data_IF_736285914955
#
_entry.id   IF_736285914955
#
_cell.length_a   1.000
_cell.length_b   1.000
_cell.length_c   1.000
_cell.angle_alpha   90.00
_cell.angle_beta   90.00
_cell.angle_gamma   90.00
#
_symmetry.space_group_name_H-M   'P 1'
#
loop_
_entity.id
_entity.type
_entity.pdbx_description
1 polymer ?
#
# COMPACT_ATOMS: atom_id res chain seq x y z
N UNK A 1 20.58 26.84 -18.17
CA UNK A 1 21.12 25.87 -16.91
C UNK A 1 19.96 25.63 -16.75
N UNK A 2 19.66 24.34 -16.74
CA UNK A 2 18.66 23.71 -16.51
C UNK A 2 18.72 22.89 -14.75
N UNK A 3 17.35 23.50 -14.32
CA UNK A 3 17.65 23.17 -12.54
C UNK A 3 17.36 22.04 -12.75
N UNK A 4 18.48 20.99 -12.45
CA UNK A 4 18.21 19.25 -11.84
C UNK A 4 17.68 18.21 -11.51
N UNK A 5 17.09 19.32 -10.22
CA UNK A 5 16.72 18.68 -9.16
C UNK A 5 15.57 18.39 -9.03
N UNK A 6 14.55 19.18 -9.76
CA UNK A 6 12.87 18.80 -10.21
C UNK A 6 13.01 18.07 -11.31
N UNK A 7 13.77 18.09 -11.89
CA UNK A 7 13.49 17.21 -13.36
C UNK A 7 13.81 15.74 -12.92
N UNK A 8 15.35 15.66 -12.86
CA UNK A 8 15.71 14.26 -12.05
C UNK A 8 14.35 13.03 -11.58
N UNK A 9 13.67 13.49 -10.38
CA UNK A 9 12.50 13.18 -9.84
C UNK A 9 11.35 12.80 -10.69
N UNK A 10 10.64 13.99 -11.32
CA UNK A 10 10.19 13.70 -12.67
C UNK A 10 10.20 12.45 -13.25
N UNK A 11 11.58 12.45 -14.14
CA UNK A 11 11.98 11.49 -15.22
C UNK A 11 12.66 9.99 -14.77
N UNK A 12 12.67 10.34 -13.37
CA UNK A 12 12.87 8.42 -12.48
C UNK A 12 11.76 8.59 -12.29
N UNK A 13 10.35 8.95 -11.98
CA UNK A 13 9.26 8.51 -11.50
C UNK A 13 8.19 8.39 -12.82
N UNK A 14 8.35 8.48 -14.30
CA UNK A 14 8.03 8.56 -15.62
C UNK A 14 8.85 6.96 -16.13
N UNK A 15 10.24 7.19 -15.61
CA UNK A 15 10.73 5.63 -15.74
C UNK A 15 10.24 4.62 -15.04
N UNK A 16 9.92 4.87 -13.67
CA UNK A 16 9.44 3.34 -12.93
C UNK A 16 8.00 2.72 -12.94
N UNK A 17 7.38 4.09 -13.55
CA UNK A 17 5.65 3.83 -13.81
C UNK A 17 5.97 3.46 -15.35
N UNK A 18 7.19 2.85 -16.26
CA UNK A 18 7.22 2.13 -17.33
C UNK A 18 7.62 1.00 -17.36
N UNK A 19 7.75 1.02 -15.82
CA UNK A 19 9.05 -0.79 -16.07
C UNK A 19 7.90 -1.79 -15.24
N UNK A 20 8.10 -2.91 -15.60
CA UNK A 20 7.14 -4.13 -15.35
C UNK A 20 7.13 -4.62 -14.10
N UNK A 21 6.67 -4.99 -13.24
CA UNK A 21 7.01 -5.17 -12.00
C UNK A 21 8.28 -6.39 -11.54
N UNK A 22 8.72 -6.93 -12.69
CA UNK A 22 9.73 -7.99 -12.65
C UNK A 22 11.01 -7.22 -12.41
N UNK A 23 10.65 -6.06 -13.38
CA UNK A 23 11.80 -5.38 -13.65
C UNK A 23 12.66 -4.50 -12.55
N UNK A 24 11.01 -4.10 -11.85
CA UNK A 24 11.36 -3.19 -10.04
C UNK A 24 11.63 -4.29 -9.35
N UNK A 25 11.59 -5.00 -9.30
CA UNK A 25 12.54 -6.29 -8.31
C UNK A 25 13.80 -6.41 -8.17
N UNK A 26 14.23 -5.85 -9.59
CA UNK A 26 15.85 -6.13 -9.59
C UNK A 26 16.67 -4.61 -8.98
N UNK A 27 15.77 -3.64 -8.58
CA UNK A 27 16.13 -2.32 -7.85
C UNK A 27 15.93 -2.76 -6.64
N UNK A 28 14.86 -3.38 -5.91
CA UNK A 28 14.55 -3.49 -4.80
C UNK A 28 15.77 -3.51 -3.52
N UNK A 29 15.75 -2.71 -3.07
CA UNK A 29 16.89 -2.08 -1.83
C UNK A 29 17.11 -3.13 -0.31
N UNK A 30 15.59 -3.69 -0.15
CA UNK A 30 15.10 -4.49 1.09
C UNK A 30 13.97 -5.42 0.77
N UNK A 31 14.00 -6.65 1.20
CA UNK A 31 13.21 -7.47 0.94
C UNK A 31 11.55 -6.74 0.87
N UNK A 32 10.53 -7.58 -0.07
CA UNK A 32 9.21 -7.64 -0.39
C UNK A 32 8.06 -8.49 0.54
N UNK A 33 7.34 -8.01 0.62
CA UNK A 33 5.70 -8.37 0.83
C UNK A 33 4.86 -8.31 -0.31
N UNK A 34 4.76 -9.15 -1.09
CA UNK A 34 3.78 -9.14 -2.42
C UNK A 34 2.02 -9.72 -1.75
N UNK A 35 1.69 -8.61 -2.57
CA UNK A 35 0.49 -8.70 -1.88
C UNK A 35 -0.75 -10.31 -2.06
N UNK A 36 0.10 -11.07 -2.95
CA UNK A 36 -0.72 -12.32 -3.25
C UNK A 36 -0.31 -13.05 -1.80
N UNK A 37 0.62 -13.11 -0.47
CA UNK A 37 0.53 -13.38 0.50
C UNK A 37 -0.12 -12.98 1.47
N UNK A 38 -0.72 -11.73 1.55
CA UNK A 38 -1.43 -11.48 2.40
C UNK A 38 -3.20 -11.77 2.36
N UNK A 39 -3.41 -12.75 3.26
CA UNK A 39 -4.53 -12.87 3.22
C UNK A 39 -5.65 -12.04 3.37
N UNK A 40 -7.00 -11.78 2.72
CA UNK A 40 -8.66 -11.64 2.88
C UNK A 40 -8.52 -12.27 4.36
N UNK A 41 -9.49 -11.01 4.68
CA UNK A 41 -10.83 -10.87 5.87
C UNK A 41 -11.55 -12.05 5.66
N UNK A 42 -12.10 -12.49 4.98
CA UNK A 42 -12.43 -14.12 4.59
C UNK A 42 -11.57 -14.86 5.40
N UNK A 43 -10.59 -15.01 4.34
CA UNK A 43 -9.55 -16.44 4.60
C UNK A 43 -9.16 -16.61 6.49
N UNK A 44 -8.79 -15.30 7.10
CA UNK A 44 -8.85 -14.89 8.04
C UNK A 44 -9.80 -15.63 9.12
N UNK A 45 -10.65 -15.19 8.74
CA UNK A 45 -11.86 -15.60 9.87
C UNK A 45 -12.09 -17.48 9.62
N UNK A 46 -11.46 -17.66 8.08
CA UNK A 46 -12.16 -19.16 8.13
C UNK A 46 -11.03 -20.08 8.95
N UNK A 47 -9.95 -19.28 8.92
CA UNK A 47 -8.80 -19.94 9.76
C UNK A 47 -8.87 -20.34 11.70
N UNK A 48 -9.40 -19.38 11.77
CA UNK A 48 -10.19 -18.97 13.67
C UNK A 48 -11.44 -19.69 13.66
N UNK A 49 -12.51 -19.82 12.94
CA UNK A 49 -13.46 -20.88 13.09
C UNK A 49 -13.42 -22.60 13.26
N UNK A 50 -12.70 -22.33 13.88
CA UNK A 50 -12.87 -24.00 14.94
C UNK A 50 -13.42 -23.95 16.53
N UNK A 51 -14.37 -22.54 16.73
CA UNK A 51 -15.17 -23.25 18.00
C UNK A 51 -16.02 -21.86 17.27
N UNK A 52 -17.03 -22.59 17.61
CA UNK A 52 -18.71 -21.89 17.43
C UNK A 52 -19.42 -21.70 16.55
N UNK A 53 -19.87 -22.79 16.24
CA UNK A 53 -21.58 -23.39 15.45
C UNK A 53 -22.37 -22.78 16.23
N UNK A 54 -22.66 -21.50 15.66
CA UNK A 54 -24.39 -21.35 15.95
C UNK A 54 -24.45 -19.46 15.67
N UNK A 55 -25.43 -19.40 15.04
CA UNK A 55 -26.21 -18.33 13.81
C UNK A 55 -25.66 -17.10 14.16
N UNK A 56 -25.39 -16.55 13.20
CA UNK A 56 -26.05 -15.98 11.90
C UNK A 56 -26.68 -16.20 10.53
N UNK A 57 -27.71 -17.00 10.45
CA UNK A 57 -28.61 -16.85 9.11
C UNK A 57 -29.04 -15.47 9.32
N UNK A 58 -29.21 -14.68 7.72
CA UNK A 58 -30.00 -13.53 7.42
C UNK A 58 -28.56 -12.27 7.19
N UNK A 59 -28.47 -11.66 6.66
CA UNK A 59 -29.21 -11.18 5.08
C UNK A 59 -28.49 -10.98 3.72
N UNK A 60 -29.15 -11.14 2.97
CA UNK A 60 -28.89 -10.64 1.56
C UNK A 60 -27.48 -11.05 0.76
N UNK A 61 -27.78 -12.02 0.03
CA UNK A 61 -26.77 -12.94 -0.94
C UNK A 61 -26.50 -12.23 -2.47
N UNK A 62 -26.80 -10.63 -2.08
CA UNK A 62 -26.39 -9.87 -3.09
C UNK A 62 -25.36 -8.08 -2.36
N UNK A 63 -25.35 -8.34 -1.44
CA UNK A 63 -24.42 -7.27 -1.20
C UNK A 63 -22.73 -8.02 -1.52
N UNK A 64 -22.28 -7.46 -2.37
CA UNK A 64 -20.70 -7.86 -2.67
C UNK A 64 -20.09 -7.80 -1.40
N UNK A 65 -19.71 -9.20 -0.64
CA UNK A 65 -19.12 -9.01 0.53
C UNK A 65 -17.39 -8.70 0.09
N UNK A 66 -17.62 -7.53 1.61
CA UNK A 66 -16.13 -6.39 1.32
C UNK A 66 -14.98 -7.49 2.04
N UNK A 67 -15.56 -8.07 2.60
CA UNK A 67 -14.48 -9.13 3.52
C UNK A 67 -13.59 -10.31 2.35
N UNK A 68 -13.67 -10.12 1.16
CA UNK A 68 -12.91 -10.73 0.20
C UNK A 68 -11.92 -9.22 0.00
N UNK A 69 -11.94 -8.25 -0.03
CA UNK A 69 -11.51 -6.85 -0.79
C UNK A 69 -10.61 -6.46 0.44
N UNK A 70 -10.88 -6.79 1.47
CA UNK A 70 -9.85 -6.04 2.58
C UNK A 70 -9.44 -7.11 3.59
N UNK A 71 -8.03 -6.42 3.68
CA UNK A 71 -7.12 -7.53 4.61
C UNK A 71 -6.64 -6.72 5.96
N UNK A 72 -6.54 -7.12 6.82
CA UNK A 72 -5.93 -6.82 8.05
C UNK A 72 -4.17 -7.65 8.02
N UNK A 73 -3.41 -6.39 8.02
CA UNK A 73 -2.29 -6.70 7.91
C UNK A 73 -1.38 -5.72 9.05
N UNK A 74 -0.13 -6.68 10.17
CA UNK A 74 0.69 -6.20 11.28
C UNK A 74 2.48 -6.32 10.84
N UNK A 75 2.53 -5.43 10.15
CA UNK A 75 4.20 -5.42 10.17
C UNK A 75 4.95 -4.06 9.39
N UNK A 76 5.56 -3.99 8.97
CA UNK A 76 6.48 -2.79 8.48
C UNK A 76 5.47 -2.54 6.90
N UNK A 77 4.99 -1.41 6.92
CA UNK A 77 4.10 -1.17 5.35
C UNK A 77 5.28 -0.91 4.80
N UNK A 78 6.24 -0.59 4.76
CA UNK A 78 7.07 -0.07 3.66
C UNK A 78 7.53 -1.45 2.52
N UNK A 79 7.32 -2.41 2.95
CA UNK A 79 7.94 -3.40 2.53
C UNK A 79 6.71 -4.34 1.73
N UNK A 80 5.48 -3.49 2.16
CA UNK A 80 4.79 -4.27 0.98
C UNK A 80 4.29 -3.87 -0.31
N UNK A 81 4.29 -4.81 -1.30
CA UNK A 81 4.62 -4.45 -2.86
C UNK A 81 3.08 -4.18 -2.76
N UNK A 82 2.53 -2.89 -3.07
CA UNK A 82 1.18 -2.77 -3.47
C UNK A 82 1.40 -1.95 -4.31
N UNK A 83 -0.24 -0.88 -4.72
CA UNK A 83 0.16 0.08 -5.64
C UNK A 83 0.50 1.31 -5.08
N UNK A 84 -0.34 1.27 -3.74
CA UNK A 84 -0.32 2.77 -3.11
C UNK A 84 -0.29 2.34 -1.71
N UNK A 85 0.59 3.24 -0.85
CA UNK A 85 0.45 3.13 0.24
C UNK A 85 0.16 4.76 1.00
N UNK A 86 -0.43 4.69 1.85
CA UNK A 86 -0.84 5.59 2.50
C UNK A 86 0.47 6.55 3.33
N UNK A 87 0.66 7.41 3.21
CA UNK A 87 2.12 8.28 4.87
C UNK A 87 0.84 8.84 5.37
N UNK A 88 1.26 8.74 6.89
CA UNK A 88 0.97 9.50 7.39
C UNK A 88 1.55 10.52 8.24
N UNK A 89 1.43 11.81 7.11
CA UNK A 89 2.14 13.16 7.42
C UNK A 89 1.50 14.34 8.37
N UNK A 90 2.33 14.89 9.87
CA UNK A 90 1.59 15.61 10.19
C UNK A 90 2.19 17.07 9.54
N UNK A 91 0.57 17.76 9.42
CA UNK A 91 0.56 19.14 8.71
C UNK A 91 1.79 19.85 8.87
N UNK A 92 2.10 20.16 9.79
CA UNK A 92 3.61 21.19 10.27
C UNK A 92 4.77 20.51 9.34
N UNK A 93 4.98 19.12 9.20
CA UNK A 93 6.22 19.07 7.93
C UNK A 93 6.06 19.09 6.48
N UNK A 94 4.68 19.38 6.37
CA UNK A 94 4.32 19.91 5.15
C UNK A 94 4.22 21.70 5.25
N UNK A 95 3.80 22.40 6.46
CA UNK A 95 4.62 24.00 6.35
C UNK A 95 5.48 24.25 6.05
N UNK A 96 6.70 22.84 6.75
CA UNK A 96 8.56 23.18 6.82
C UNK A 96 8.84 23.22 5.46
N UNK A 97 8.42 21.94 4.88
CA UNK A 97 8.67 22.27 3.30
C UNK A 97 8.21 23.29 2.78
N UNK A 98 7.06 23.73 2.41
CA UNK A 98 6.75 24.30 2.05
C UNK A 98 7.38 26.07 2.06
N UNK A 99 7.63 26.02 3.72
CA UNK A 99 8.15 27.62 4.08
C UNK A 99 9.84 27.68 3.19
N UNK A 100 10.29 26.05 3.50
CA UNK A 100 11.99 26.23 3.16
C UNK A 100 11.85 25.85 1.56
N UNK A 101 10.99 26.02 0.92
CA UNK A 101 10.89 25.73 -0.96
C UNK A 101 10.52 28.00 -1.07
N UNK A 102 10.02 28.39 -0.22
CA UNK A 102 9.95 29.79 -0.67
C UNK A 102 11.18 30.88 0.07
N UNK A 103 12.23 30.41 0.71
CA UNK A 103 13.45 30.92 1.83
C UNK A 103 14.46 30.44 0.78
N UNK A 104 14.20 30.29 -0.76
CA UNK A 104 15.08 29.98 -1.53
C UNK A 104 14.98 30.64 -3.16
#
# INVERSE_FOLDING_TARGET
>A
LLNTNGDSAFILQERLLKMTLEERRKEYIRDYVPLNTILSWKEEMKGKSQNDEENTQETSQVKKSLSEKVSLYRGDITLLEVDAIVNAVTKLLMICYALNSINV
#
